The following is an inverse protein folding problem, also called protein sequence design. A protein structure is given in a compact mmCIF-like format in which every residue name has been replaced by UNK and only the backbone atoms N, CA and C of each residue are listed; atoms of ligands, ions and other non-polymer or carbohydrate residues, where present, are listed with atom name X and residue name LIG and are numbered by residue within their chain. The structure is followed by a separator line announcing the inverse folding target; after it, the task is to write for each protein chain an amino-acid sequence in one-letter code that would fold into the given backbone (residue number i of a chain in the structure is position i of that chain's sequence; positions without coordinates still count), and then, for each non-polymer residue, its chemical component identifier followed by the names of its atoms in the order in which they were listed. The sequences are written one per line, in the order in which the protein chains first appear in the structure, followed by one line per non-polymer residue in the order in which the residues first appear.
data_IF_795329908396
#
_entry.id   IF_795329908396
#
_cell.length_a   1.000
_cell.length_b   1.000
_cell.length_c   1.000
_cell.angle_alpha   90.00
_cell.angle_beta   90.00
_cell.angle_gamma   90.00
#
_symmetry.space_group_name_H-M   'P 1'
#
loop_
_entity.id
_entity.type
_entity.pdbx_description
1 polymer ?
#
# COMPACT_ATOMS: atom_id res chain seq x y z
N UNK A 1 1.61 -5.71 -27.01
CA UNK A 1 3.22 -6.63 -27.09
C UNK A 1 2.72 -7.84 -26.70
N UNK A 2 2.64 -8.89 -26.67
CA UNK A 2 1.87 -10.73 -26.89
C UNK A 2 3.43 -10.87 -26.28
N UNK A 3 3.16 -11.47 -24.43
CA UNK A 3 3.87 -12.32 -23.84
C UNK A 3 3.93 -13.78 -24.72
N UNK A 4 5.61 -13.58 -24.52
CA UNK A 4 5.76 -14.88 -25.05
C UNK A 4 5.50 -16.19 -23.98
N UNK A 5 4.95 -17.52 -24.89
CA UNK A 5 3.93 -18.17 -24.01
C UNK A 5 4.84 -18.63 -22.39
N UNK A 6 6.24 -18.78 -22.54
CA UNK A 6 7.10 -18.72 -21.61
C UNK A 6 7.21 -18.18 -20.42
N UNK A 7 7.06 -17.02 -20.87
CA UNK A 7 7.03 -15.63 -19.67
C UNK A 7 5.73 -15.32 -19.12
N UNK A 8 4.72 -15.74 -19.85
CA UNK A 8 2.84 -15.95 -19.12
C UNK A 8 3.00 -17.03 -18.40
N UNK A 9 3.67 -18.18 -18.67
CA UNK A 9 3.78 -19.37 -17.86
C UNK A 9 4.37 -19.19 -16.69
N UNK A 10 5.78 -18.74 -16.86
CA UNK A 10 6.86 -17.82 -15.42
C UNK A 10 5.84 -17.13 -14.52
N UNK A 11 5.28 -15.99 -14.99
CA UNK A 11 4.26 -14.95 -14.35
C UNK A 11 2.96 -16.13 -13.62
N UNK A 12 2.18 -16.96 -14.26
CA UNK A 12 1.29 -17.39 -13.68
C UNK A 12 1.86 -18.61 -12.65
N UNK A 13 3.03 -19.13 -13.11
CA UNK A 13 3.75 -19.94 -11.57
C UNK A 13 3.88 -18.87 -10.23
N UNK A 14 4.50 -18.01 -10.69
CA UNK A 14 5.07 -16.98 -9.96
C UNK A 14 3.46 -16.15 -9.04
N UNK A 15 2.64 -16.23 -9.19
CA UNK A 15 1.51 -15.96 -9.00
C UNK A 15 1.10 -16.74 -8.27
N UNK A 16 0.79 -18.39 -8.42
CA UNK A 16 0.38 -19.01 -7.80
C UNK A 16 1.02 -19.43 -6.41
N UNK A 17 1.90 -19.34 -6.55
CA UNK A 17 2.96 -19.50 -5.52
C UNK A 17 2.76 -18.64 -4.54
N UNK A 18 2.74 -17.09 -4.41
CA UNK A 18 2.44 -15.69 -4.23
C UNK A 18 0.75 -16.42 -3.39
N UNK A 19 0.03 -16.74 -4.09
CA UNK A 19 -1.40 -16.77 -3.71
C UNK A 19 -1.30 -18.17 -2.65
N UNK A 20 -0.54 -19.21 -2.73
CA UNK A 20 -0.68 -19.73 -1.72
C UNK A 20 0.14 -19.70 -0.81
N UNK A 21 0.98 -18.78 -0.79
CA UNK A 21 2.30 -18.37 0.56
C UNK A 21 1.18 -17.54 1.25
N UNK A 22 0.53 -16.96 0.59
CA UNK A 22 -0.58 -15.58 1.12
C UNK A 22 -1.57 -16.40 2.07
N UNK A 23 -2.04 -17.14 1.80
CA UNK A 23 -3.16 -18.26 2.33
C UNK A 23 -2.37 -18.90 3.65
N UNK A 24 -1.16 -19.37 3.28
CA UNK A 24 -0.42 -19.71 4.37
C UNK A 24 -0.23 -19.11 5.30
N UNK A 25 0.28 -17.56 5.07
CA UNK A 25 0.97 -16.66 6.00
C UNK A 25 0.19 -16.02 6.51
N UNK A 26 -1.59 -15.94 6.19
CA UNK A 26 -2.10 -15.18 7.53
C UNK A 26 -2.56 -16.41 8.37
N UNK A 27 -1.99 -17.53 8.17
CA UNK A 27 -2.69 -18.17 9.39
C UNK A 27 -1.70 -18.74 10.37
N UNK A 28 -0.31 -18.63 9.74
CA UNK A 28 0.94 -18.76 10.44
C UNK A 28 1.94 -18.11 10.64
N UNK A 29 2.29 -17.09 10.06
CA UNK A 29 3.13 -16.25 9.49
C UNK A 29 4.14 -16.25 9.61
N UNK A 30 5.53 -16.23 8.92
CA UNK A 30 6.31 -16.63 8.23
C UNK A 30 7.03 -17.57 8.78
N UNK A 31 7.19 -17.65 10.00
CA UNK A 31 7.87 -18.83 10.53
C UNK A 31 6.94 -20.16 10.68
N UNK A 32 5.82 -20.12 10.52
CA UNK A 32 5.27 -21.71 10.04
C UNK A 32 5.20 -22.01 8.91
N UNK A 33 5.70 -21.05 7.99
CA UNK A 33 5.77 -21.71 6.32
C UNK A 33 7.28 -22.28 6.09
N UNK A 34 7.15 -23.22 5.45
CA UNK A 34 8.80 -24.10 5.01
C UNK A 34 8.01 -24.36 3.32
N UNK A 35 9.22 -23.66 2.84
CA UNK A 35 9.47 -24.12 1.21
C UNK A 35 8.96 -25.37 1.06
N UNK A 36 9.69 -26.62 1.72
CA UNK A 36 8.45 -27.80 1.68
C UNK A 36 6.99 -27.80 1.72
N UNK A 37 6.47 -27.33 2.77
CA UNK A 37 5.08 -27.45 2.86
C UNK A 37 4.33 -26.16 1.98
N UNK A 38 4.70 -25.52 1.55
CA UNK A 38 4.65 -24.21 0.29
C UNK A 38 4.65 -25.07 -1.02
N UNK A 39 5.54 -25.99 -1.22
CA UNK A 39 5.63 -27.01 -2.67
C UNK A 39 4.62 -27.88 -2.65
N UNK A 40 4.25 -28.51 -1.71
CA UNK A 40 3.23 -29.47 -1.34
C UNK A 40 1.98 -28.81 -1.65
N UNK A 41 1.89 -27.51 -0.86
CA UNK A 41 0.46 -26.72 -1.06
C UNK A 41 0.52 -26.38 -2.80
N UNK A 42 1.22 -25.39 -3.44
CA UNK A 42 1.55 -25.36 -4.58
C UNK A 42 1.14 -26.65 -5.49
N UNK A 43 1.58 -27.61 -4.79
CA UNK A 43 1.49 -28.75 -6.02
C UNK A 43 2.88 -28.93 -7.03
N UNK A 44 3.65 -28.33 -6.83
CA UNK A 44 5.01 -28.01 -7.71
C UNK A 44 6.33 -28.70 -6.84
N UNK A 45 7.34 -29.31 -7.76
CA UNK A 45 8.82 -29.68 -7.04
C UNK A 45 9.16 -28.53 -6.39
N UNK A 46 10.13 -28.77 -5.82
CA UNK A 46 11.51 -28.07 -5.29
C UNK A 46 12.25 -27.01 -6.41
N UNK A 47 12.21 -28.07 -7.29
CA UNK A 47 13.31 -27.37 -8.50
C UNK A 47 12.39 -26.61 -9.54
N UNK A 48 11.38 -26.32 -9.26
CA UNK A 48 10.32 -25.29 -9.41
C UNK A 48 10.15 -24.12 -9.23
N UNK A 49 10.21 -24.15 -7.70
CA UNK A 49 10.33 -23.13 -6.48
C UNK A 49 11.47 -22.29 -6.87
N UNK A 50 12.54 -22.88 -6.89
CA UNK A 50 13.73 -22.64 -6.55
C UNK A 50 14.29 -22.05 -7.90
N UNK A 51 13.69 -22.38 -9.48
CA UNK A 51 13.59 -21.34 -10.63
C UNK A 51 13.37 -20.01 -9.93
N UNK A 52 12.14 -19.65 -9.19
CA UNK A 52 11.47 -18.60 -9.30
C UNK A 52 11.79 -17.48 -7.96
N UNK A 53 11.94 -18.34 -6.78
CA UNK A 53 12.22 -17.86 -5.53
C UNK A 53 13.53 -18.52 -4.53
N UNK A 54 14.58 -17.60 -4.27
CA UNK A 54 15.39 -18.42 -3.48
C UNK A 54 14.84 -18.89 -1.75
N UNK A 55 14.31 -18.64 -1.22
CA UNK A 55 13.39 -19.06 -0.11
C UNK A 55 12.15 -18.03 0.01
N UNK A 56 11.21 -18.38 1.28
CA UNK A 56 9.85 -17.63 1.54
C UNK A 56 9.87 -16.56 2.27
N UNK A 57 11.35 -15.82 2.31
CA UNK A 57 10.91 -14.41 2.72
C UNK A 57 11.29 -13.87 1.17
N UNK A 58 11.71 -13.91 0.55
CA UNK A 58 11.55 -13.71 -1.10
C UNK A 58 10.27 -13.66 -1.90
N UNK A 59 9.68 -14.63 -1.71
CA UNK A 59 8.11 -14.74 -1.63
C UNK A 59 7.58 -13.51 -1.14
N UNK A 60 7.53 -13.49 0.65
CA UNK A 60 6.87 -12.58 1.04
C UNK A 60 7.26 -11.11 0.73
N UNK A 61 8.36 -10.51 0.37
CA UNK A 61 8.99 -9.32 0.06
C UNK A 61 8.54 -8.96 -1.95
N UNK A 62 8.42 -9.94 -2.78
CA UNK A 62 7.59 -10.34 -3.68
C UNK A 62 6.08 -9.57 -3.77
N UNK A 63 5.66 -9.80 -2.92
CA UNK A 63 4.32 -9.88 -2.24
C UNK A 63 3.91 -8.20 -1.73
N UNK A 64 4.91 -8.14 -1.27
CA UNK A 64 5.35 -6.45 -0.50
C UNK A 64 5.29 -5.64 -1.25
N UNK A 65 6.14 -5.91 -2.65
CA UNK A 65 6.59 -4.88 -3.52
C UNK A 65 5.24 -4.94 -4.55
N UNK A 66 4.68 -5.88 -4.71
CA UNK A 66 3.36 -5.78 -5.30
C UNK A 66 2.71 -5.05 -5.16
N UNK A 67 1.71 -5.18 -3.67
CA UNK A 67 1.34 -4.41 -3.09
C UNK A 67 1.47 -3.05 -3.16
N UNK A 68 2.18 -2.57 -2.62
CA UNK A 68 2.98 -1.40 -2.41
C UNK A 68 2.99 -0.92 -3.89
N UNK A 69 3.62 -1.68 -5.04
CA UNK A 69 3.37 -0.64 -6.45
C UNK A 69 2.33 -0.63 -7.10
N UNK A 70 0.99 -1.20 -6.31
CA UNK A 70 -0.22 -0.84 -7.03
C UNK A 70 -0.90 -0.02 -5.88
N UNK A 71 -0.24 0.24 -4.58
CA UNK A 71 -1.31 1.42 -3.94
C UNK A 71 -0.08 2.79 -4.74
N UNK A 72 0.57 2.67 -4.97
CA UNK A 72 1.81 4.18 -5.63
C UNK A 72 0.96 4.73 -6.57
N UNK A 73 0.84 3.46 -7.80
CA UNK A 73 0.31 3.83 -8.85
C UNK A 73 -0.95 4.66 -8.52
N UNK A 74 -1.80 4.05 -7.83
CA UNK A 74 -3.49 4.31 -7.52
C UNK A 74 -2.78 5.87 -7.23
N UNK A 75 -2.14 6.02 -6.25
CA UNK A 75 -1.98 7.47 -6.01
C UNK A 75 -1.07 8.56 -6.28
N UNK A 76 -0.41 8.11 -8.09
CA UNK A 76 0.13 8.68 -9.04
C UNK A 76 -1.00 10.27 -9.67
N UNK A 77 -2.69 9.96 -9.65
CA UNK A 77 -3.51 10.55 -9.80
C UNK A 77 -3.84 11.69 -9.12
N UNK A 78 -3.99 11.02 -7.64
CA UNK A 78 -3.49 12.21 -6.40
C UNK A 78 -2.75 12.91 -6.36
N UNK A 79 -1.55 12.24 -6.57
CA UNK A 79 -0.19 13.40 -6.49
C UNK A 79 0.18 14.44 -7.30
N UNK A 80 -0.89 14.30 -8.98
CA UNK A 80 -0.86 14.97 -9.60
C UNK A 80 -2.38 16.50 -9.63
N UNK A 81 -2.91 15.96 -8.56
CA UNK A 81 -3.85 16.94 -8.58
C UNK A 81 -3.70 18.29 -7.87
N UNK A 82 -3.50 19.62 -8.26
CA UNK A 82 -3.76 20.67 -7.53
C UNK A 82 -4.99 21.16 -6.43
N UNK A 83 -4.88 20.54 -5.65
CA UNK A 83 -5.40 20.33 -4.47
C UNK A 83 -5.79 22.29 -4.14
N UNK A 84 -5.53 23.02 -4.58
CA UNK A 84 -5.86 24.54 -4.54
C UNK A 84 -7.02 24.80 -5.47
N UNK A 85 -6.57 24.25 -6.94
CA UNK A 85 -7.58 24.33 -7.88
C UNK A 85 -8.92 23.01 -8.46
N UNK A 86 -7.96 22.16 -7.93
CA UNK A 86 -8.97 20.90 -8.80
C UNK A 86 -10.22 21.11 -7.79
N UNK A 87 -11.09 20.52 -8.66
CA UNK A 87 -12.75 20.67 -8.03
C UNK A 87 -12.56 18.99 -7.03
N UNK A 88 -13.64 19.44 -5.80
CA UNK A 88 -14.20 18.27 -5.26
C UNK A 88 -14.41 16.41 -5.74
N UNK A 89 -14.32 17.29 -7.36
CA UNK A 89 -15.21 15.82 -7.93
C UNK A 89 -14.09 14.98 -8.35
N UNK A 90 -12.82 16.12 -9.10
CA UNK A 90 -11.84 15.47 -9.44
C UNK A 90 -10.81 14.22 -8.36
N UNK A 91 -10.65 15.42 -7.09
CA UNK A 91 -9.65 14.49 -6.12
C UNK A 91 -10.60 13.22 -5.50
N UNK A 92 -12.15 13.75 -5.68
CA UNK A 92 -12.95 12.36 -4.77
C UNK A 92 -12.63 10.96 -6.23
N UNK A 93 -12.31 11.45 -7.40
CA UNK A 93 -12.23 10.32 -8.33
C UNK A 93 -11.25 9.36 -8.35
N UNK A 94 -9.94 10.03 -7.91
CA UNK A 94 -8.57 10.18 -7.52
C UNK A 94 -8.73 9.51 -5.96
N UNK A 95 -8.96 9.39 -5.42
CA UNK A 95 -9.22 9.08 -3.98
C UNK A 95 -10.13 8.13 -3.46
N UNK A 96 -11.33 7.57 -4.89
CA UNK A 96 -12.58 6.28 -4.97
C UNK A 96 -10.68 5.48 -5.45
N UNK A 97 -10.50 5.74 -6.45
CA UNK A 97 -9.03 4.89 -7.10
C UNK A 97 -8.61 4.13 -5.70
N UNK A 98 -8.09 4.65 -4.90
CA UNK A 98 -7.40 4.16 -3.76
C UNK A 98 -8.15 3.34 -2.59
N UNK A 99 -8.99 3.66 -2.42
CA UNK A 99 -10.11 2.85 -1.23
C UNK A 99 -10.35 1.61 -2.47
N UNK A 100 -10.79 1.42 -3.69
CA UNK A 100 -10.72 0.75 -4.33
C UNK A 100 -9.91 -0.21 -4.24
N UNK A 101 -8.64 0.13 -4.58
CA UNK A 101 -7.42 -0.55 -4.21
C UNK A 101 -6.88 -1.15 -3.23
N UNK A 102 -7.40 -0.72 -1.74
CA UNK A 102 -7.28 -0.94 -0.60
C UNK A 102 -8.51 -2.11 -0.48
N UNK A 103 -9.51 -2.14 -1.00
CA UNK A 103 -10.40 -3.42 -0.86
C UNK A 103 -10.19 -3.93 -1.40
N UNK A 104 -9.83 -4.32 -2.68
CA UNK A 104 -9.46 -5.56 -3.36
C UNK A 104 -7.70 -6.06 -2.89
N UNK A 105 -6.95 -5.43 -2.85
CA UNK A 105 -5.58 -6.00 -1.71
C UNK A 105 -6.16 -5.91 -0.20
N UNK A 106 -7.28 -6.02 -0.17
CA UNK A 106 -7.77 -5.96 1.74
C UNK A 106 -7.36 -7.16 2.15
N UNK A 107 -7.76 -8.68 1.92
CA UNK A 107 -7.19 -9.87 1.98
C UNK A 107 -5.59 -10.23 2.88
N UNK A 108 -5.00 -9.45 1.59
CA UNK A 108 -3.38 -9.72 1.55
C UNK A 108 -2.65 -8.69 2.33
N UNK A 109 -3.70 -7.16 2.44
CA UNK A 109 -2.80 -6.16 3.88
C UNK A 109 -3.23 -6.58 5.01
N UNK A 110 -4.30 -6.89 5.38
CA UNK A 110 -5.01 -7.83 6.60
C UNK A 110 -4.01 -8.91 7.11
N UNK A 111 -3.42 -9.58 6.17
CA UNK A 111 -2.31 -10.49 6.66
C UNK A 111 -0.78 -9.77 7.10
N UNK A 112 -0.73 -8.81 6.24
CA UNK A 112 0.79 -8.24 6.14
C UNK A 112 0.79 -7.54 7.20
N UNK A 113 -0.19 -6.76 8.09
CA UNK A 113 -0.28 -5.82 9.15
C UNK A 113 -0.87 -6.54 10.04
N UNK A 114 -1.72 -7.60 10.39
CA UNK A 114 -2.14 -8.23 11.18
C UNK A 114 -1.27 -9.14 11.95
N UNK A 115 -1.74 -10.26 13.31
CA UNK A 115 -1.07 -10.45 14.05
C UNK A 115 -0.14 -11.11 13.75
N UNK A 116 -0.05 -11.94 12.24
CA UNK A 116 1.08 -12.64 12.44
C UNK A 116 1.59 -11.65 10.97
N UNK A 117 1.44 -10.73 10.52
CA UNK A 117 2.52 -9.41 9.73
C UNK A 117 3.43 -9.14 9.93
N UNK A 118 5.05 -8.85 8.97
CA UNK A 118 5.31 -8.35 9.22
C UNK A 118 5.35 -6.93 10.06
N UNK A 119 6.12 -6.50 11.50
CA UNK A 119 5.81 -5.11 11.89
C UNK A 119 6.83 -3.90 10.77
N UNK A 120 7.59 -4.65 10.31
CA UNK A 120 8.38 -3.62 9.71
C UNK A 120 7.39 -3.40 8.21
N UNK A 121 6.56 -3.89 8.00
CA UNK A 121 5.63 -3.33 6.41
C UNK A 121 4.81 -1.99 6.63
N UNK A 122 4.21 -1.95 7.44
CA UNK A 122 3.86 -0.38 7.50
C UNK A 122 4.59 0.95 8.22
N UNK A 123 6.10 0.20 8.14
CA UNK A 123 7.45 1.35 8.37
C UNK A 123 7.10 1.22 6.65
N UNK A 124 7.33 0.07 5.70
CA UNK A 124 7.57 0.71 4.63
C UNK A 124 6.85 1.01 3.76
N UNK A 125 5.52 0.82 4.08
CA UNK A 125 4.21 1.09 3.41
C UNK A 125 4.56 2.89 3.83
N UNK A 126 4.43 3.44 4.95
CA UNK A 126 4.45 4.59 5.67
C UNK A 126 5.89 5.79 4.39
N UNK A 127 7.08 4.38 4.39
CA UNK A 127 8.04 5.70 4.13
C UNK A 127 7.79 5.33 2.28
N UNK A 128 7.15 4.40 1.61
CA UNK A 128 7.03 4.56 0.34
C UNK A 128 5.45 6.14 0.30
N UNK A 129 4.65 6.06 0.97
CA UNK A 129 3.54 7.44 0.87
C UNK A 129 4.97 8.36 1.28
N UNK A 130 5.20 8.33 2.28
CA UNK A 130 6.18 9.98 2.37
C UNK A 130 7.17 10.23 0.97
N UNK A 131 7.73 9.25 0.30
CA UNK A 131 8.87 9.67 -0.74
C UNK A 131 7.78 9.77 -1.84
N UNK A 132 6.28 9.21 -2.08
CA UNK A 132 5.79 9.66 -2.95
C UNK A 132 4.60 11.48 -3.01
N UNK A 133 4.86 11.40 -1.86
CA UNK A 133 4.29 12.89 -1.31
C UNK A 133 5.48 14.04 -1.17
N UNK A 134 6.31 13.97 -0.92
CA UNK A 134 7.53 14.47 -0.80
C UNK A 134 7.35 16.03 -1.20
N UNK A 135 7.15 15.85 -2.85
CA UNK A 135 7.63 16.75 -3.85
C UNK A 135 6.65 17.55 -3.93
N UNK A 136 5.37 17.43 -3.77
CA UNK A 136 3.70 18.06 -3.32
C UNK A 136 3.78 18.71 -2.38
N UNK A 137 4.28 18.28 -1.03
CA UNK A 137 4.50 18.88 -0.13
C UNK A 137 5.45 19.89 -0.17
N UNK A 138 6.66 19.92 -0.53
CA UNK A 138 8.00 20.74 -1.30
C UNK A 138 7.21 21.68 -1.90
N UNK A 139 6.40 21.48 -3.25
CA UNK A 139 6.32 22.77 -4.12
C UNK A 139 4.88 23.15 -3.38
N UNK A 140 3.96 23.00 -2.58
CA UNK A 140 3.39 23.57 -1.58
C UNK A 140 3.77 24.36 -0.36
N UNK A 141 4.81 24.26 0.18
CA UNK A 141 5.08 24.86 1.61
C UNK A 141 7.00 25.41 1.36
N UNK A 142 7.38 24.94 0.44
CA UNK A 142 8.73 25.03 0.17
C UNK A 142 9.61 24.20 1.02
N UNK A 143 11.08 24.13 0.31
CA UNK A 143 11.70 23.22 0.34
C UNK A 143 12.16 23.19 2.26
N UNK A 144 11.46 23.46 2.95
CA UNK A 144 11.56 23.57 4.48
C UNK A 144 11.60 22.06 5.08
N UNK A 145 11.94 22.35 6.78
CA UNK A 145 11.74 21.14 7.85
C UNK A 145 10.09 21.45 8.02
N UNK A 146 9.48 22.29 7.67
CA UNK A 146 8.02 22.01 8.04
C UNK A 146 7.33 21.62 7.01
N UNK A 147 7.69 21.51 5.42
CA UNK A 147 7.44 20.58 4.36
C UNK A 147 7.55 19.02 4.92
N UNK A 148 8.63 18.81 5.26
CA UNK A 148 9.02 17.05 5.54
C UNK A 148 8.30 16.60 7.04
N UNK A 149 7.86 17.93 8.23
CA UNK A 149 7.54 17.18 8.84
C UNK A 149 5.95 17.06 8.76
N UNK A 150 5.02 18.09 8.12
CA UNK A 150 3.96 17.85 7.15
C UNK A 150 3.47 16.32 6.86
N UNK A 151 4.67 16.31 5.52
CA UNK A 151 4.53 15.08 4.59
C UNK A 151 4.12 13.67 5.51
N UNK A 152 5.30 14.21 7.37
CA UNK A 152 5.66 12.86 7.91
C UNK A 152 4.61 12.32 8.47
N UNK A 153 3.60 13.77 9.50
CA UNK A 153 2.58 13.68 9.70
C UNK A 153 1.32 13.21 8.87
N UNK A 154 0.88 13.54 7.75
CA UNK A 154 0.08 13.07 6.64
C UNK A 154 0.14 11.58 6.40
N UNK A 155 1.61 10.77 5.77
CA UNK A 155 1.90 9.80 6.01
C UNK A 155 1.27 9.30 6.83
N UNK A 156 2.04 9.34 8.42
CA UNK A 156 1.34 8.45 9.51
C UNK A 156 -0.04 8.72 9.51
N UNK A 157 -1.21 9.68 9.50
CA UNK A 157 -2.15 9.60 9.50
C UNK A 157 -2.83 8.68 8.28
N UNK A 158 -2.53 8.55 7.01
CA UNK A 158 -2.86 7.77 6.23
C UNK A 158 -3.07 6.49 6.77
N UNK A 159 -1.59 5.77 7.30
CA UNK A 159 -1.54 4.89 7.71
C UNK A 159 -2.34 3.75 8.59
N UNK A 160 -2.71 5.37 9.56
CA UNK A 160 -3.61 5.24 10.76
C UNK A 160 -4.91 4.71 9.91
N UNK A 161 -5.56 5.64 9.34
CA UNK A 161 -7.00 5.91 8.62
C UNK A 161 -6.99 4.24 7.49
N UNK A 162 -6.07 3.99 6.86
CA UNK A 162 -6.00 2.53 6.34
C UNK A 162 -6.30 1.42 6.97
N UNK A 163 -5.32 1.78 8.77
CA UNK A 163 -5.30 0.58 9.51
C UNK A 163 -7.28 0.44 10.26
N UNK A 164 -7.50 1.60 10.15
CA UNK A 164 -8.92 1.72 10.69
C UNK A 164 -10.54 1.33 9.76
N UNK A 165 -9.89 1.25 8.10
CA UNK A 165 -10.92 0.89 7.19
C UNK A 165 -10.63 -0.46 7.01
N UNK A 166 -9.39 -1.37 6.89
CA UNK A 166 -9.03 -2.77 7.16
C UNK A 166 -9.43 -3.47 8.30
N UNK A 167 -9.24 -2.70 9.62
CA UNK A 167 -9.62 -3.67 10.86
C UNK A 167 -10.59 -3.06 11.97
N UNK A 168 -11.04 -1.67 11.27
CA UNK A 168 -12.02 -1.12 11.95
C UNK A 168 -13.42 -1.51 12.77
N UNK A 169 -13.81 -1.32 13.87
CA UNK A 169 -15.88 -1.34 14.08
C UNK A 169 -15.95 -0.11 14.80
N UNK A 170 -17.14 0.31 13.89
CA UNK A 170 -17.37 0.16 12.70
C UNK A 170 -16.59 0.41 11.32
N UNK A 171 -17.01 -0.61 10.56
CA UNK A 171 -16.41 -0.72 9.53
C UNK A 171 -16.63 0.79 8.82
N UNK A 172 -15.49 1.68 7.96
CA UNK A 172 -15.37 2.61 7.31
C UNK A 172 -15.68 2.25 5.87
N UNK A 173 -16.51 2.89 5.16
CA UNK A 173 -16.73 2.43 3.85
C UNK A 173 -15.79 3.17 2.65
N UNK A 174 -16.12 2.77 1.77
CA UNK A 174 -14.99 3.29 0.59
C UNK A 174 -15.65 4.91 0.33
N UNK A 175 -16.59 4.93 0.49
CA UNK A 175 -16.58 6.33 0.39
C UNK A 175 -16.66 7.43 1.44
N UNK A 176 -16.66 6.31 2.82
CA UNK A 176 -16.56 7.61 3.77
C UNK A 176 -14.44 7.93 4.45
N UNK A 177 -14.01 6.94 3.61
CA UNK A 177 -12.62 6.72 3.13
C UNK A 177 -12.01 7.75 2.27
N UNK A 178 -12.59 7.90 1.62
CA UNK A 178 -12.49 9.05 0.26
C UNK A 178 -12.91 10.38 0.45
N UNK A 179 -13.82 10.67 1.26
CA UNK A 179 -14.24 11.82 1.57
C UNK A 179 -13.46 12.39 3.15
N UNK A 180 -12.79 11.36 3.43
CA UNK A 180 -11.48 11.47 5.01
C UNK A 180 -10.16 12.25 4.12
N UNK A 181 -9.87 11.13 3.14
CA UNK A 181 -8.38 11.20 2.29
C UNK A 181 -8.54 12.99 1.68
N UNK A 182 -9.49 13.29 1.24
CA UNK A 182 -10.34 14.74 0.97
C UNK A 182 -9.61 15.85 2.36
N UNK A 183 -10.62 15.79 2.63
CA UNK A 183 -10.37 16.45 3.37
C UNK A 183 -8.61 16.40 4.34
N UNK A 184 -8.28 15.27 4.79
CA UNK A 184 -6.95 15.18 5.47
C UNK A 184 -5.74 15.44 4.27
N UNK A 185 -6.14 15.79 3.08
CA UNK A 185 -4.84 15.94 2.15
C UNK A 185 -4.93 17.36 2.43
N UNK A 186 -6.46 18.62 2.32
CA UNK A 186 -6.40 19.46 2.01
C UNK A 186 -5.69 20.47 3.65
N UNK A 187 -6.12 19.69 4.40
CA UNK A 187 -5.64 20.12 5.99
C UNK A 187 -3.87 19.89 6.39
N UNK A 188 -3.54 18.95 5.80
CA UNK A 188 -2.04 19.04 5.56
C UNK A 188 -0.68 19.74 4.50
N UNK A 189 -1.92 19.98 3.73
CA UNK A 189 -1.18 21.05 2.28
C UNK A 189 -1.30 22.46 2.44
N UNK A 190 -2.62 22.96 3.15
CA UNK A 190 -3.04 24.43 3.42
C UNK A 190 -3.55 25.17 4.93
N UNK A 191 -3.79 24.19 5.79
CA UNK A 191 -4.51 24.77 7.15
C UNK A 191 -3.41 24.61 8.08
N UNK A 192 -2.09 24.46 7.87
CA UNK A 192 -0.86 24.42 8.62
C UNK A 192 -0.63 25.32 9.43
N UNK A 193 -0.73 26.98 8.08
CA UNK A 193 -0.01 27.83 8.45
C UNK A 193 -1.24 28.68 9.24
N UNK A 194 -2.47 28.31 8.68
CA UNK A 194 -3.07 29.49 9.53
C UNK A 194 -3.17 29.05 11.18
N UNK A 195 -2.81 28.30 11.81
CA UNK A 195 -2.29 28.17 12.73
C UNK A 195 -1.19 28.70 13.91
N UNK A 196 -0.06 28.91 12.77
CA UNK A 196 1.28 29.38 13.09
C UNK A 196 1.05 31.16 13.31
N UNK A 197 0.34 31.80 12.34
CA UNK A 197 0.34 32.49 12.74
C UNK A 197 -1.00 33.50 13.26
N UNK A 198 -1.69 32.98 14.57
CA UNK A 198 -1.92 33.35 15.50
C UNK A 198 -1.16 33.85 16.77
N UNK A 199 -0.83 35.17 17.27
CA UNK A 199 0.22 35.87 18.05
C UNK A 199 -0.35 35.33 19.66
#
# INVERSE_FOLDING_TARGET
MTLNRREFNKQETMRHIRSVFMDLYAQDGIDGITVNGLCKACGIAKSTFYLYFEDKYQVLEAVENDVLTQLREVCDGLRSCDFRKSSNKEILKETQGIARCLAENGDTLRALMGKHGDPRFSYKWKKNITEAFRDSFRAAKGDTPSAEIACTIFSSSLIGLYTLFLFGDPQVTERELSVILINLARFSLFDFEALAETP
#
